data_IF_404833769539
#
_entry.id   IF_404833769539
#
_cell.length_a   1.000
_cell.length_b   1.000
_cell.length_c   1.000
_cell.angle_alpha   90.00
_cell.angle_beta   90.00
_cell.angle_gamma   90.00
#
_symmetry.space_group_name_H-M   'P 1'
#
loop_
_entity.id
_entity.type
_entity.pdbx_description
1 polymer ?
#
# COMPACT_ATOMS: atom_id res chain seq x y z
N UNK A 1 -12.51 -12.54 12.64
CA UNK A 1 -13.00 -10.96 12.93
C UNK A 1 -11.50 -10.04 13.17
N UNK A 2 -11.53 -9.20 12.49
CA UNK A 2 -9.93 -7.99 12.94
C UNK A 2 -10.23 -7.34 14.30
N UNK A 3 -9.81 -7.29 15.15
CA UNK A 3 -9.28 -6.57 16.39
C UNK A 3 -9.30 -5.38 16.09
N UNK A 4 -10.58 -4.73 16.53
CA UNK A 4 -11.11 -3.01 16.65
C UNK A 4 -9.76 -2.58 17.28
N UNK A 5 -9.33 -1.35 16.49
CA UNK A 5 -7.72 -0.54 16.96
C UNK A 5 -8.35 -0.23 18.46
N UNK A 6 -7.35 0.05 19.37
CA UNK A 6 -7.29 0.00 20.84
C UNK A 6 -7.96 1.81 20.87
N UNK A 7 -8.59 2.28 22.06
CA UNK A 7 -9.00 4.02 21.39
C UNK A 7 -7.80 4.90 21.49
N UNK A 8 -6.54 4.65 22.11
CA UNK A 8 -5.62 5.19 22.71
C UNK A 8 -5.19 5.08 21.18
N UNK A 9 -5.21 4.40 20.12
CA UNK A 9 -4.12 4.13 18.91
C UNK A 9 -5.04 5.02 17.64
N UNK A 10 -6.37 5.60 18.14
CA UNK A 10 -7.53 6.32 16.78
C UNK A 10 -6.78 8.09 16.88
N UNK A 11 -6.58 8.54 15.55
CA UNK A 11 -6.53 9.42 15.33
C UNK A 11 -7.82 10.51 15.63
N UNK A 12 -7.25 11.67 16.13
CA UNK A 12 -8.75 12.40 16.41
C UNK A 12 -9.51 13.01 15.39
N UNK A 13 -8.83 12.66 13.98
CA UNK A 13 -9.61 13.49 13.05
C UNK A 13 -10.68 11.72 12.59
N UNK A 14 -10.14 10.67 13.23
CA UNK A 14 -11.10 9.49 12.87
C UNK A 14 -11.64 9.13 13.91
N UNK A 15 -13.60 9.42 14.15
CA UNK A 15 -13.93 9.45 15.52
C UNK A 15 -15.27 9.44 16.04
N UNK A 16 -16.07 9.45 14.50
CA UNK A 16 -17.29 8.65 14.49
C UNK A 16 -17.48 7.14 14.46
N UNK A 17 -18.43 6.91 14.61
CA UNK A 17 -18.83 5.10 14.72
C UNK A 17 -19.00 4.65 13.51
N UNK A 18 -18.81 5.46 12.39
CA UNK A 18 -19.31 5.56 10.76
C UNK A 18 -18.02 5.37 10.30
N UNK A 19 -17.06 6.27 10.25
CA UNK A 19 -15.67 6.05 10.04
C UNK A 19 -15.35 5.10 10.05
N UNK A 20 -15.49 4.15 11.40
CA UNK A 20 -15.02 2.57 11.09
C UNK A 20 -15.76 1.18 10.64
N UNK A 21 -16.99 2.32 9.96
CA UNK A 21 -17.69 1.18 9.51
C UNK A 21 -17.36 0.84 7.76
N UNK A 22 -17.09 -0.50 7.11
CA UNK A 22 -17.16 -0.69 6.26
C UNK A 22 -15.96 0.33 5.74
N UNK A 23 -14.62 -0.38 5.66
CA UNK A 23 -13.12 0.41 5.32
C UNK A 23 -13.03 -0.24 3.91
N UNK A 24 -12.23 1.00 3.05
CA UNK A 24 -11.80 1.02 2.06
C UNK A 24 -10.79 0.03 2.02
N UNK A 25 -10.54 -1.59 1.28
CA UNK A 25 -10.24 -2.40 1.01
C UNK A 25 -9.33 -2.30 -0.06
N UNK A 26 -7.52 -2.39 -0.15
CA UNK A 26 -6.88 -2.07 -1.22
C UNK A 26 -5.85 -3.72 -1.39
N UNK A 27 -5.73 -4.06 -2.14
CA UNK A 27 -4.70 -5.52 -2.35
C UNK A 27 -3.46 -4.83 -2.70
N UNK A 28 -2.45 -4.80 -2.16
CA UNK A 28 -1.00 -4.36 -3.03
C UNK A 28 -0.19 -5.28 -2.30
N UNK A 29 0.72 -5.24 -3.46
CA UNK A 29 1.91 -6.63 -3.28
C UNK A 29 2.62 -6.29 -1.99
N UNK A 30 3.18 -6.76 -1.13
CA UNK A 30 3.99 -6.70 -0.23
C UNK A 30 5.03 -6.06 -0.43
N UNK A 31 5.80 -6.60 -1.49
CA UNK A 31 6.96 -5.84 -1.73
C UNK A 31 7.14 -4.30 -2.29
N UNK A 32 6.05 -3.84 -2.65
CA UNK A 32 5.98 -2.32 -2.83
C UNK A 32 5.29 -0.98 -1.63
N UNK A 33 4.83 -1.81 -0.89
CA UNK A 33 4.97 -0.95 0.56
C UNK A 33 5.49 -0.33 1.03
N UNK A 34 7.14 -1.05 1.12
CA UNK A 34 8.06 -0.04 1.58
C UNK A 34 7.99 1.24 0.53
N UNK A 35 7.86 1.21 -0.52
CA UNK A 35 7.84 1.95 -1.54
C UNK A 35 6.77 2.93 -1.30
N UNK A 36 5.24 2.83 -0.54
CA UNK A 36 4.57 3.36 -0.57
C UNK A 36 4.89 4.36 0.46
N UNK A 37 4.99 3.90 1.73
CA UNK A 37 4.60 3.55 2.82
C UNK A 37 5.95 4.15 3.84
N UNK A 38 7.28 3.96 2.93
CA UNK A 38 9.09 3.83 3.53
C UNK A 38 9.54 2.59 4.30
N UNK A 39 10.43 2.52 4.58
CA UNK A 39 11.46 1.43 5.66
C UNK A 39 10.06 1.12 7.07
N UNK A 40 9.79 0.23 6.91
CA UNK A 40 8.85 -0.35 8.38
C UNK A 40 7.91 0.72 8.41
N UNK A 41 7.42 1.00 7.20
CA UNK A 41 6.33 2.07 7.48
C UNK A 41 6.06 3.30 8.38
N UNK A 42 7.10 3.97 7.88
CA UNK A 42 7.48 5.18 8.73
C UNK A 42 6.86 6.42 8.16
N UNK A 43 6.57 6.69 6.84
CA UNK A 43 5.51 7.30 6.09
C UNK A 43 3.78 7.16 6.67
N UNK A 44 3.52 6.10 7.30
CA UNK A 44 2.04 6.19 7.46
C UNK A 44 1.60 7.02 8.11
N UNK A 45 1.92 7.61 9.27
CA UNK A 45 1.46 8.77 10.36
C UNK A 45 1.71 10.09 9.54
N UNK A 46 2.32 10.31 8.50
CA UNK A 46 2.42 11.25 7.58
C UNK A 46 1.12 11.25 6.81
N UNK A 47 0.76 10.12 6.05
CA UNK A 47 -0.34 9.85 5.13
C UNK A 47 -1.67 9.57 5.80
N UNK A 48 -1.51 8.77 6.67
CA UNK A 48 -3.24 9.48 7.82
C UNK A 48 -3.31 10.74 7.92
N UNK A 49 -2.18 11.66 8.34
CA UNK A 49 -2.23 12.93 8.69
C UNK A 49 -2.98 13.66 8.16
N UNK A 50 -2.17 13.81 6.74
CA UNK A 50 -2.59 14.50 5.71
C UNK A 50 -3.93 14.06 4.92
N UNK A 51 -4.24 12.79 5.09
CA UNK A 51 -5.65 12.42 4.33
C UNK A 51 -6.23 12.49 5.06
N UNK A 52 -6.30 12.41 6.58
CA UNK A 52 -7.58 12.61 7.57
C UNK A 52 -8.35 11.04 7.55
N UNK A 53 -7.39 10.09 7.54
CA UNK A 53 -7.61 9.27 7.77
C UNK A 53 -6.83 7.58 8.16
N UNK A 54 -7.19 6.56 9.31
CA UNK A 54 -6.50 5.20 9.96
C UNK A 54 -6.79 4.16 8.60
N UNK A 55 -4.94 3.97 9.02
CA UNK A 55 -4.88 2.73 7.86
C UNK A 55 -4.42 1.52 9.00
N UNK A 56 -5.03 0.42 8.84
CA UNK A 56 -4.75 -0.66 9.34
C UNK A 56 -4.40 -1.88 7.91
N UNK A 57 -3.45 -2.66 8.09
CA UNK A 57 -2.17 -3.56 7.10
C UNK A 57 -2.65 -4.84 7.58
N UNK A 58 -2.91 -5.81 6.77
CA UNK A 58 -2.79 -7.37 6.81
C UNK A 58 -2.58 -7.92 6.08
N UNK A 59 -1.51 -8.69 6.38
CA UNK A 59 -0.69 -9.49 5.57
C UNK A 59 -1.31 -10.58 5.20
N UNK A 60 -1.92 -11.00 3.85
CA UNK A 60 -2.39 -12.20 3.10
C UNK A 60 -1.33 -13.60 3.72
N UNK A 61 -1.81 -14.34 4.67
CA UNK A 61 -0.50 -15.37 4.90
C UNK A 61 0.19 -16.17 3.75
N UNK A 62 -1.24 -16.64 2.74
CA UNK A 62 -1.00 -17.64 1.45
C UNK A 62 -0.59 -17.05 0.32
N UNK A 63 -0.24 -15.50 0.26
CA UNK A 63 -0.11 -14.72 -0.72
C UNK A 63 1.04 -13.40 -1.17
N UNK A 64 1.46 -12.88 -2.31
CA UNK A 64 2.85 -11.69 -1.79
C UNK A 64 1.58 -10.50 -1.24
N UNK A 65 0.67 -10.57 -1.53
CA UNK A 65 -0.20 -9.15 -1.03
C UNK A 65 -0.58 -8.92 0.16
N UNK A 66 -0.74 -7.86 0.58
CA UNK A 66 -0.94 -7.17 1.91
C UNK A 66 -2.47 -6.25 1.37
N UNK A 67 -3.33 -6.79 2.53
CA UNK A 67 -4.84 -5.86 2.47
C UNK A 67 -4.55 -4.22 3.08
N UNK A 68 -4.73 -3.16 2.42
CA UNK A 68 -4.22 -1.88 2.95
C UNK A 68 -6.40 -1.57 3.07
N UNK A 69 -6.57 -1.23 4.65
CA UNK A 69 -8.17 -1.23 5.16
C UNK A 69 -7.51 0.39 5.32
N UNK A 70 -8.88 1.31 4.63
CA UNK A 70 -8.72 2.68 4.99
C UNK A 70 -10.00 3.06 5.92
N UNK A 71 -9.74 3.11 6.84
CA UNK A 71 -11.07 3.93 8.11
C UNK A 71 -10.99 5.63 7.45
N UNK A 72 -11.75 5.75 7.91
CA UNK A 72 -12.28 7.34 8.21
C UNK A 72 -13.71 7.88 7.31
N UNK A 73 -13.75 9.75 7.01
CA UNK A 73 -15.04 9.87 6.66
C UNK A 73 -14.71 9.51 5.56
N UNK A 74 -16.36 9.31 4.95
CA UNK A 74 -16.52 9.20 3.59
C UNK A 74 -15.42 9.77 2.06
N UNK A 75 -15.68 11.11 2.00
CA UNK A 75 -15.05 11.66 1.03
C UNK A 75 -13.41 11.69 1.16
N UNK A 76 -12.81 11.87 2.42
CA UNK A 76 -11.15 11.56 2.83
C UNK A 76 -10.74 9.91 2.51
N UNK A 77 -12.08 8.77 2.50
CA UNK A 77 -11.36 7.22 2.24
C UNK A 77 -11.83 7.25 1.14
N UNK A 78 -12.51 7.31 0.57
CA UNK A 78 -12.53 6.86 -1.32
C UNK A 78 -11.20 7.69 -1.51
N UNK A 79 -10.82 9.06 -1.56
CA UNK A 79 -10.04 9.98 -2.16
C UNK A 79 -8.29 8.84 -1.94
N UNK A 80 -8.10 8.70 -0.71
CA UNK A 80 -7.07 8.20 -0.21
C UNK A 80 -6.90 6.78 -1.02
N UNK A 81 -7.76 5.99 -1.07
CA UNK A 81 -8.23 4.65 -1.67
C UNK A 81 -7.46 4.85 -3.23
N UNK A 82 -7.89 5.63 -3.56
CA UNK A 82 -7.42 6.13 -5.71
C UNK A 82 -6.39 6.45 -5.57
N UNK A 83 -5.90 7.45 -4.41
CA UNK A 83 -4.77 7.76 -4.66
C UNK A 83 -3.30 6.70 -4.34
N UNK A 84 -3.59 5.56 -3.34
CA UNK A 84 -2.64 4.86 -2.78
C UNK A 84 -2.69 3.92 -3.73
N UNK A 85 -3.45 3.65 -4.56
CA UNK A 85 -4.11 2.49 -5.84
C UNK A 85 -3.18 2.83 -6.99
N UNK A 86 -2.93 4.35 -7.39
CA UNK A 86 -2.37 4.82 -8.02
C UNK A 86 -1.18 4.81 -7.77
N UNK A 87 -0.51 5.43 -6.85
CA UNK A 87 0.82 5.14 -6.49
C UNK A 87 1.50 3.50 -6.49
N UNK A 88 0.50 3.12 -6.04
CA UNK A 88 1.07 0.99 -6.11
C UNK A 88 1.18 0.43 -7.06
N UNK A 89 0.35 1.31 -8.18
CA UNK A 89 0.26 0.99 -9.73
C UNK A 89 1.50 1.33 -10.39
N UNK A 90 2.05 2.84 -10.05
CA UNK A 90 2.86 3.39 -10.87
C UNK A 90 4.37 3.02 -10.40
N UNK A 91 4.46 2.38 -9.11
CA UNK A 91 5.54 2.25 -8.35
C UNK A 91 5.58 0.99 -9.29
N UNK A 92 4.38 -0.24 -9.63
CA UNK A 92 4.75 -1.69 -9.82
C UNK A 92 5.22 -1.49 -11.42
N UNK A 93 4.73 -0.35 -12.31
CA UNK A 93 5.01 -0.45 -13.75
C UNK A 93 6.39 0.02 -13.95
N UNK A 94 6.77 0.79 -12.88
CA UNK A 94 8.01 1.38 -12.80
C UNK A 94 9.42 0.24 -12.29
N UNK A 95 9.10 -0.62 -11.44
CA UNK A 95 9.56 -2.00 -11.44
C UNK A 95 9.70 -2.35 -12.52
N UNK A 96 8.65 -3.07 -13.18
CA UNK A 96 8.63 -3.61 -14.36
C UNK A 96 9.42 -2.95 -15.46
N UNK A 97 9.74 -1.63 -15.86
CA UNK A 97 10.37 -1.16 -16.72
C UNK A 97 11.83 -1.16 -16.53
N UNK A 98 11.71 -1.22 -15.07
CA UNK A 98 13.29 -1.20 -14.44
C UNK A 98 13.93 -2.76 -14.85
N UNK A 99 13.00 -3.74 -14.73
CA UNK A 99 13.52 -5.07 -15.02
C UNK A 99 13.90 -5.21 -16.32
N UNK A 100 12.60 -4.46 -17.53
CA UNK A 100 13.09 -4.77 -18.95
C UNK A 100 14.07 -4.08 -19.62
N UNK A 101 14.61 -3.10 -18.94
CA UNK A 101 15.76 -2.31 -19.07
C UNK A 101 16.98 -3.11 -18.43
N UNK A 102 17.15 -3.59 -17.48
CA UNK A 102 17.89 -4.59 -16.78
C UNK A 102 18.47 -6.20 -18.08
N UNK A 103 16.89 -6.85 -18.27
CA UNK A 103 17.11 -7.83 -19.21
C UNK A 103 18.22 -7.48 -20.62
N UNK A 104 17.37 -6.04 -21.28
CA UNK A 104 18.10 -5.46 -22.29
C UNK A 104 19.39 -5.10 -22.09
N UNK A 105 19.95 -5.02 -20.98
CA UNK A 105 21.56 -4.29 -20.91
C UNK A 105 22.21 -5.83 -20.46
N UNK A 106 21.21 -6.98 -20.02
CA UNK A 106 22.07 -8.47 -19.87
C UNK A 106 22.43 -8.69 -21.32
N UNK A 107 21.31 -8.85 -22.15
CA UNK A 107 21.39 -9.24 -23.54
C UNK A 107 22.59 -8.82 -23.81
N UNK A 108 22.47 -7.38 -24.00
CA UNK A 108 23.75 -6.46 -24.93
C UNK A 108 25.29 -6.58 -24.65
N UNK A 109 25.17 -7.41 -23.28
CA UNK A 109 26.75 -7.84 -22.38
C UNK A 109 26.84 -9.29 -22.86
N UNK A 110 25.72 -9.88 -23.37
CA UNK A 110 25.77 -11.64 -23.70
C UNK A 110 26.26 -12.15 -21.81
N UNK A 111 25.82 -11.64 -21.22
CA UNK A 111 25.36 -12.20 -20.08
C UNK A 111 24.23 -12.93 -19.64
N UNK A 112 23.15 -13.38 -20.45
CA UNK A 112 22.27 -14.19 -20.29
C UNK A 112 22.48 -15.44 -20.61
N UNK A 113 22.30 -16.05 -19.37
CA UNK A 113 22.10 -17.38 -19.52
C UNK A 113 21.70 -18.05 -20.76
N UNK A 114 21.96 -19.21 -21.12
CA UNK A 114 21.15 -20.25 -22.04
C UNK A 114 19.99 -20.99 -21.24
N UNK A 115 18.64 -20.46 -21.66
CA UNK A 115 17.62 -20.91 -21.62
C UNK A 115 17.38 -22.37 -21.52
N UNK A 116 17.86 -22.84 -20.68
CA UNK A 116 17.14 -24.47 -21.30
C UNK A 116 15.86 -25.09 -21.24
#
# INVERSE_FOLDING_TARGET
MGKLPKPNDIPSWVGAPEDFKEPEVIQVQTRLLEALFGPEGSRIPYVEKVSKVMLEMKALESSDLTEVMVYGPYLYKFRTKWMLQSMAEWHRQRQERGMLRLEKAMNSLELCPPMK
#
